data_IF_464681787269
#
_entry.id   IF_464681787269
#
_cell.length_a   1.000
_cell.length_b   1.000
_cell.length_c   1.000
_cell.angle_alpha   90.00
_cell.angle_beta   90.00
_cell.angle_gamma   90.00
#
_symmetry.space_group_name_H-M   'P 1'
#
loop_
_entity.id
_entity.type
_entity.pdbx_description
1 polymer ?
#
# COMPACT_ATOMS: atom_id res chain seq x y z
N UNK A 1 24.65 3.05 13.44
CA UNK A 1 24.40 2.05 12.38
C UNK A 1 24.21 1.14 14.17
N UNK A 2 23.32 -0.06 13.67
CA UNK A 2 23.26 -1.06 15.00
C UNK A 2 24.50 -2.05 14.92
N UNK A 3 24.24 -2.60 16.47
CA UNK A 3 25.45 -3.68 16.86
C UNK A 3 25.45 -4.70 15.62
N UNK A 4 26.11 -5.29 15.20
CA UNK A 4 26.26 -6.14 14.05
C UNK A 4 26.26 -7.27 14.97
N UNK A 5 26.67 -7.97 16.32
CA UNK A 5 25.99 -8.93 17.11
C UNK A 5 24.95 -9.39 17.21
N UNK A 6 23.94 -8.70 17.29
CA UNK A 6 22.75 -8.23 17.30
C UNK A 6 21.75 -9.07 15.81
N UNK A 7 22.60 -8.84 14.83
CA UNK A 7 21.63 -8.82 13.26
C UNK A 7 21.53 -10.65 13.06
N UNK A 8 20.13 -11.01 12.79
CA UNK A 8 19.66 -11.94 13.09
C UNK A 8 18.64 -12.26 11.31
N UNK A 9 19.41 -12.76 10.52
CA UNK A 9 18.35 -12.74 9.54
C UNK A 9 17.41 -13.28 9.32
N UNK A 10 17.17 -14.28 10.42
CA UNK A 10 15.34 -13.79 10.23
C UNK A 10 14.96 -13.00 10.81
N UNK A 11 15.29 -11.75 11.17
CA UNK A 11 14.26 -10.54 11.46
C UNK A 11 14.01 -9.74 9.82
N UNK A 12 15.18 -10.20 8.98
CA UNK A 12 14.92 -9.66 7.74
C UNK A 12 13.63 -9.57 7.49
N UNK A 13 12.64 -8.46 6.44
CA UNK A 13 11.18 -8.50 6.55
C UNK A 13 11.11 -9.18 5.21
N UNK A 14 9.72 -10.25 5.27
CA UNK A 14 9.43 -11.24 4.11
C UNK A 14 8.71 -10.91 3.64
N UNK A 15 8.00 -10.70 2.58
CA UNK A 15 6.78 -10.76 1.69
C UNK A 15 6.46 -12.38 1.00
N UNK A 16 5.79 -12.94 1.46
CA UNK A 16 5.17 -14.04 1.14
C UNK A 16 5.04 -14.36 -0.27
N UNK A 17 4.67 -13.11 -0.86
CA UNK A 17 4.44 -12.98 -2.51
C UNK A 17 5.50 -12.73 -3.48
N UNK A 18 6.72 -12.76 -2.46
CA UNK A 18 7.88 -12.77 -3.69
C UNK A 18 8.23 -14.12 -3.83
N UNK A 19 7.80 -15.12 -3.06
CA UNK A 19 8.06 -16.76 -3.45
C UNK A 19 6.45 -17.59 -3.71
N UNK A 20 5.57 -16.90 -4.21
CA UNK A 20 4.54 -17.06 -4.73
C UNK A 20 4.91 -17.22 -6.30
N UNK A 21 4.68 -18.27 -7.10
CA UNK A 21 4.90 -18.07 -8.64
C UNK A 21 3.51 -17.11 -9.75
N UNK A 22 2.51 -17.14 -8.56
CA UNK A 22 1.55 -16.36 -9.34
C UNK A 22 1.49 -14.95 -9.37
N UNK A 23 2.26 -14.30 -8.50
CA UNK A 23 2.77 -12.66 -8.33
C UNK A 23 4.12 -12.27 -9.51
N UNK A 24 4.02 -11.51 -9.75
CA UNK A 24 4.83 -10.96 -10.76
C UNK A 24 5.86 -9.48 -10.09
N UNK A 25 7.02 -10.28 -8.73
CA UNK A 25 7.36 -9.02 -8.49
C UNK A 25 8.64 -8.37 -9.85
N UNK A 26 8.29 -6.85 -9.44
CA UNK A 26 9.12 -5.76 -10.37
C UNK A 26 9.69 -4.73 -9.44
N UNK A 27 10.80 -4.78 -9.36
CA UNK A 27 11.74 -4.07 -8.92
C UNK A 27 11.79 -2.37 -9.70
N UNK A 28 11.68 -1.09 -8.83
CA UNK A 28 11.84 0.00 -9.36
C UNK A 28 13.22 0.37 -8.89
N UNK A 29 13.84 1.49 -9.26
CA UNK A 29 14.87 1.98 -8.91
C UNK A 29 14.80 3.07 -7.76
N UNK A 30 16.02 2.36 -6.63
CA UNK A 30 16.40 3.47 -5.28
C UNK A 30 15.81 4.96 -5.65
N UNK A 31 15.03 5.73 -5.02
CA UNK A 31 14.75 7.20 -4.94
C UNK A 31 15.60 7.75 -3.88
N UNK A 32 16.54 8.53 -4.02
CA UNK A 32 16.91 9.72 -2.84
C UNK A 32 16.05 10.85 -2.70
N UNK A 33 15.47 11.37 -1.44
CA UNK A 33 13.99 11.92 -1.08
C UNK A 33 14.47 12.87 0.24
N UNK A 34 14.81 14.16 -0.39
CA UNK A 34 15.45 15.06 0.61
C UNK A 34 14.23 15.47 1.82
N UNK A 35 13.53 14.89 2.51
CA UNK A 35 12.94 14.29 3.74
C UNK A 35 13.32 13.19 4.54
N UNK A 36 12.69 14.04 5.64
CA UNK A 36 12.69 12.66 6.61
C UNK A 36 12.43 11.25 6.63
N UNK A 37 12.58 10.26 6.82
CA UNK A 37 12.12 8.84 6.82
C UNK A 37 10.69 8.56 7.19
N UNK A 38 10.26 9.46 8.27
CA UNK A 38 9.12 9.60 8.70
C UNK A 38 8.13 9.97 7.93
N UNK A 39 8.43 11.01 7.57
CA UNK A 39 7.48 11.84 7.01
C UNK A 39 7.18 11.00 5.59
N UNK A 40 8.55 10.40 5.16
CA UNK A 40 7.83 9.83 3.72
C UNK A 40 7.37 8.43 4.40
N UNK A 41 7.47 7.75 5.03
CA UNK A 41 6.30 7.04 5.80
C UNK A 41 5.21 7.31 6.53
N UNK A 42 5.06 8.25 6.92
CA UNK A 42 3.61 9.19 7.13
C UNK A 42 2.75 9.45 5.96
N UNK A 43 3.27 9.62 4.75
CA UNK A 43 2.56 9.77 3.32
C UNK A 43 2.03 8.52 3.18
N UNK A 44 3.04 7.55 3.22
CA UNK A 44 3.24 5.96 2.12
C UNK A 44 1.85 5.32 3.06
N UNK A 45 1.27 5.79 4.56
CA UNK A 45 0.63 5.05 5.08
C UNK A 45 -1.06 5.96 5.21
N UNK A 46 -0.60 6.97 5.14
CA UNK A 46 -2.20 8.22 4.56
C UNK A 46 -2.78 7.60 3.61
N UNK A 47 -4.46 7.12 3.69
CA UNK A 47 -4.72 6.89 2.52
C UNK A 47 -5.83 8.11 2.18
N UNK A 48 -6.32 8.79 3.52
CA UNK A 48 -7.05 9.96 3.12
C UNK A 48 -5.94 11.21 2.05
N UNK A 49 -5.07 11.23 1.85
CA UNK A 49 -3.89 12.22 0.48
C UNK A 49 -4.75 11.59 -0.42
N UNK A 50 -4.76 10.00 -0.85
CA UNK A 50 -4.65 9.79 -2.46
C UNK A 50 -5.83 10.60 -3.27
N UNK A 51 -6.92 10.80 -3.01
CA UNK A 51 -8.06 11.19 -3.26
C UNK A 51 -7.82 12.99 -4.11
N UNK A 52 -6.99 13.53 -3.23
CA UNK A 52 -6.61 15.07 -3.43
C UNK A 52 -5.31 15.01 -4.23
N UNK A 53 -4.12 14.21 -4.07
CA UNK A 53 -2.58 13.76 -4.11
C UNK A 53 -2.91 13.59 -5.69
N UNK A 54 -3.74 12.08 -5.40
CA UNK A 54 -3.99 11.72 -6.97
C UNK A 54 -5.09 11.20 -7.55
N UNK A 55 -5.75 12.51 -8.10
CA UNK A 55 -7.43 12.69 -8.12
C UNK A 55 -7.69 11.79 -9.19
N UNK A 56 -6.49 11.57 -10.27
CA UNK A 56 -7.14 10.96 -12.27
C UNK A 56 -6.11 9.32 -12.07
N UNK A 57 -5.84 8.91 -10.94
CA UNK A 57 -4.97 7.96 -10.96
C UNK A 57 -4.93 6.62 -10.10
N UNK A 58 -4.67 6.87 -9.08
CA UNK A 58 -5.38 6.43 -7.82
C UNK A 58 -6.45 6.63 -6.69
N UNK A 59 -7.05 7.59 -6.77
CA UNK A 59 -8.17 8.10 -6.19
C UNK A 59 -9.06 8.07 -6.68
N UNK A 60 -10.41 9.07 -6.46
CA UNK A 60 -10.90 10.01 -6.96
C UNK A 60 -11.66 10.53 -6.10
N UNK A 61 -13.46 11.24 -6.28
CA UNK A 61 -14.04 12.17 -5.25
C UNK A 61 -14.63 11.14 -4.60
N UNK A 62 -14.96 9.92 -5.14
CA UNK A 62 -16.18 9.29 -4.32
C UNK A 62 -14.85 8.65 -3.19
N UNK A 63 -13.93 8.50 -2.90
CA UNK A 63 -13.47 7.89 -1.45
C UNK A 63 -12.79 9.33 -0.93
N UNK A 64 -12.96 10.37 -1.26
CA UNK A 64 -13.08 11.38 0.00
C UNK A 64 -13.42 11.53 1.54
N UNK A 65 -14.98 11.29 1.40
CA UNK A 65 -15.32 10.87 2.46
C UNK A 65 -15.51 9.44 3.44
N UNK A 66 -14.76 8.40 2.58
CA UNK A 66 -14.63 7.10 3.43
C UNK A 66 -13.60 7.17 4.28
N UNK A 67 -14.24 6.40 5.44
CA UNK A 67 -13.91 6.55 6.70
C UNK A 67 -12.40 5.61 6.39
N UNK A 68 -11.31 6.08 7.06
CA UNK A 68 -10.14 5.18 7.58
C UNK A 68 -10.25 4.21 8.81
N UNK A 69 -10.28 3.53 8.87
CA UNK A 69 -10.17 1.95 9.82
C UNK A 69 -8.44 1.88 9.97
N UNK A 70 -8.20 1.97 11.48
CA UNK A 70 -6.84 2.13 11.92
C UNK A 70 -6.56 0.92 13.17
N UNK A 71 -5.62 0.52 13.02
CA UNK A 71 -5.01 -0.61 13.92
C UNK A 71 -3.82 -0.49 14.36
N UNK A 72 -3.50 -0.03 15.75
CA UNK A 72 -2.35 0.19 16.22
C UNK A 72 -1.96 -1.28 17.39
N UNK A 73 -2.51 -2.08 17.40
CA UNK A 73 -2.35 -3.15 18.19
C UNK A 73 -1.35 -3.82 17.28
N UNK A 74 0.19 -4.38 18.30
CA UNK A 74 1.16 -5.14 18.16
C UNK A 74 2.53 -4.10 17.14
N UNK A 75 3.43 -4.60 16.54
CA UNK A 75 4.55 -3.59 15.75
C UNK A 75 4.12 -3.66 14.66
N UNK A 76 2.68 -3.64 13.96
CA UNK A 76 2.65 -3.36 12.80
C UNK A 76 1.55 -2.27 12.69
N UNK A 77 1.50 -0.61 12.49
CA UNK A 77 0.43 0.00 12.12
C UNK A 77 -0.11 -0.59 10.58
N UNK A 78 -1.60 -0.89 11.09
CA UNK A 78 -2.25 -0.66 9.73
C UNK A 78 -3.24 0.29 9.71
N UNK A 79 -3.74 0.74 8.49
CA UNK A 79 -4.91 1.54 8.13
C UNK A 79 -5.47 1.17 6.73
N UNK A 80 -6.59 1.28 6.86
CA UNK A 80 -7.12 0.45 5.63
C UNK A 80 -8.71 1.14 5.55
N UNK A 81 -9.50 1.22 4.38
CA UNK A 81 -10.41 1.06 4.08
C UNK A 81 -11.26 0.90 2.56
N UNK A 82 -12.35 0.53 2.99
CA UNK A 82 -13.11 0.13 1.85
C UNK A 82 -14.08 0.99 0.91
N UNK A 83 -13.58 1.12 -0.42
CA UNK A 83 -14.72 2.30 -1.17
C UNK A 83 -15.62 1.30 -2.40
N UNK A 84 -16.54 0.87 -1.61
CA UNK A 84 -17.63 0.00 -2.67
C UNK A 84 -18.43 0.96 -3.75
N UNK A 85 -18.54 0.14 -4.69
CA UNK A 85 -19.59 1.14 -5.39
C UNK A 85 -19.03 1.85 -6.17
N UNK A 86 -18.07 2.18 -6.09
CA UNK A 86 -17.79 3.26 -7.28
C UNK A 86 -16.98 3.28 -8.52
N UNK A 87 -16.77 4.43 -9.38
CA UNK A 87 -16.16 4.03 -10.56
C UNK A 87 -15.01 3.64 -10.19
N UNK A 88 -14.49 2.74 -11.31
CA UNK A 88 -12.58 2.61 -11.28
C UNK A 88 -11.94 4.01 -11.53
N UNK A 89 -10.61 3.68 -10.86
CA UNK A 89 -9.83 4.39 -11.10
C UNK A 89 -8.70 3.95 -11.87
N UNK A 90 -8.67 5.07 -12.80
CA UNK A 90 -7.37 5.30 -13.95
C UNK A 90 -6.43 3.76 -14.32
N UNK A 91 -6.10 3.99 -13.10
CA UNK A 91 -4.60 2.99 -13.00
C UNK A 91 -5.23 1.27 -12.77
N UNK A 92 -6.56 1.19 -12.17
CA UNK A 92 -6.71 -0.18 -12.38
C UNK A 92 -7.55 -0.07 -13.65
N UNK A 93 -8.22 0.69 -14.23
CA UNK A 93 -8.92 0.34 -15.53
C UNK A 93 -7.94 0.30 -16.93
N UNK A 94 -6.78 0.03 -16.40
CA UNK A 94 -5.64 -0.49 -17.38
C UNK A 94 -5.49 -1.88 -16.99
N UNK A 95 -5.64 -2.31 -16.31
CA UNK A 95 -5.63 -3.74 -16.29
C UNK A 95 -6.63 -4.34 -15.63
N UNK A 96 -7.80 -4.09 -15.23
CA UNK A 96 -9.12 -5.26 -14.82
C UNK A 96 -10.06 -4.83 -16.62
N UNK A 97 -10.10 -3.74 -17.10
CA UNK A 97 -11.36 -3.83 -18.13
C UNK A 97 -12.84 -3.64 -17.91
N UNK A 98 -12.56 -3.16 -16.68
CA UNK A 98 -13.87 -2.96 -15.40
C UNK A 98 -15.11 -2.37 -16.37
N UNK A 99 -16.27 -2.93 -16.84
CA UNK A 99 -17.35 -2.51 -17.31
C UNK A 99 -18.36 -1.77 -16.60
N UNK A 100 -18.41 -1.56 -15.48
CA UNK A 100 -18.99 -0.73 -14.35
C UNK A 100 -18.50 -0.19 -12.91
N UNK A 101 -19.20 -0.15 -12.47
CA UNK A 101 -18.61 -0.19 -10.29
C UNK A 101 -17.99 -1.06 -10.44
N UNK A 102 -16.95 -1.09 -9.09
CA UNK A 102 -16.23 -1.70 -8.45
C UNK A 102 -16.13 -1.58 -7.10
N UNK A 103 -15.62 -2.56 -6.09
CA UNK A 103 -15.59 -2.40 -4.92
C UNK A 103 -14.00 -2.09 -4.71
N UNK A 104 -13.29 -1.50 -3.98
CA UNK A 104 -11.92 -0.98 -4.08
C UNK A 104 -11.44 -1.34 -3.31
N UNK A 105 -10.04 -1.84 -2.18
CA UNK A 105 -9.79 -1.85 -1.06
C UNK A 105 -8.17 -1.24 -0.77
N UNK A 106 -8.21 -0.85 0.12
CA UNK A 106 -6.67 0.35 0.33
C UNK A 106 -6.09 -0.39 1.80
N UNK A 107 -5.35 -1.11 1.45
CA UNK A 107 -4.28 -1.58 3.37
C UNK A 107 -3.60 -1.11 3.00
N UNK A 108 -2.74 -0.33 4.17
CA UNK A 108 -1.45 0.21 4.13
C UNK A 108 -0.75 -0.54 5.90
N UNK A 109 -0.15 -0.88 5.83
CA UNK A 109 0.74 -1.61 7.00
C UNK A 109 1.87 -0.50 6.91
N UNK A 110 2.54 -0.08 8.14
CA UNK A 110 3.94 0.28 8.30
C UNK A 110 4.41 -1.07 9.36
N UNK A 111 5.67 -1.78 9.03
CA UNK A 111 6.22 -2.23 9.88
C UNK A 111 7.56 -1.60 10.61
N UNK A 112 7.20 -1.59 11.81
CA UNK A 112 8.70 -0.17 12.54
C UNK A 112 9.52 -0.77 12.23
N UNK A 113 11.19 0.10 11.93
CA UNK A 113 10.45 1.18 11.67
C UNK A 113 10.41 1.71 10.80
N UNK A 114 10.65 0.88 9.36
CA UNK A 114 10.77 1.96 8.00
C UNK A 114 10.37 0.94 6.66
N UNK A 115 9.50 -0.15 7.26
CA UNK A 115 8.98 -0.67 5.88
C UNK A 115 7.65 -0.44 5.70
N UNK A 116 7.19 0.00 4.80
CA UNK A 116 5.57 0.22 4.28
C UNK A 116 5.07 -0.65 2.97
N UNK A 117 4.19 -0.92 3.33
CA UNK A 117 3.47 -2.13 2.52
C UNK A 117 1.97 -1.87 1.88
N UNK A 118 1.82 -1.61 1.19
CA UNK A 118 0.57 -1.16 0.29
C UNK A 118 -0.25 -2.01 -0.25
N UNK A 119 -1.18 -2.72 0.37
CA UNK A 119 -2.21 -3.82 -1.00
C UNK A 119 -3.31 -2.91 -1.25
N UNK A 120 -3.32 -2.85 -1.97
CA UNK A 120 -4.57 -1.95 -3.01
C UNK A 120 -5.40 -2.83 -4.47
N UNK A 121 -6.42 -2.84 -4.23
CA UNK A 121 -7.17 -3.34 -5.15
C UNK A 121 -8.47 -3.17 -5.89
N UNK A 122 -8.69 -3.77 -6.48
CA UNK A 122 -10.77 -3.48 -7.04
C UNK A 122 -10.49 -4.50 -8.19
N UNK A 123 -12.25 -4.84 -7.69
CA UNK A 123 -12.94 -6.12 -7.96
C UNK A 123 -14.48 -5.39 -8.81
N UNK A 124 -14.58 -6.33 -9.24
CA UNK A 124 -15.91 -5.99 -10.20
C UNK A 124 -17.36 -6.08 -9.00
N UNK A 125 -18.11 -5.13 -8.89
CA UNK A 125 -18.79 -5.14 -7.64
C UNK A 125 -20.02 -6.04 -7.38
N UNK A 126 -20.34 -6.76 -8.47
CA UNK A 126 -21.06 -8.06 -8.17
C UNK A 126 -20.50 -9.06 -7.65
N UNK A 127 -19.21 -9.08 -7.62
CA UNK A 127 -18.54 -10.33 -7.07
C UNK A 127 -18.77 -10.14 -5.46
N UNK A 128 -19.00 -8.95 -4.82
CA UNK A 128 -18.77 -8.83 -3.87
C UNK A 128 -17.94 -9.23 -2.48
N UNK A 129 -16.61 -9.20 -3.18
CA UNK A 129 -15.67 -9.99 -2.29
C UNK A 129 -15.62 -9.13 -1.11
N UNK A 130 -15.29 -10.15 -0.29
CA UNK A 130 -14.60 -10.11 1.30
C UNK A 130 -13.17 -9.88 1.09
N UNK A 131 -12.53 -9.45 2.47
CA UNK A 131 -10.82 -9.52 2.51
C UNK A 131 -9.92 -10.59 2.46
N UNK A 132 -10.41 -11.73 2.86
CA UNK A 132 -10.44 -13.11 2.26
C UNK A 132 -10.31 -13.37 0.70
N UNK A 133 -11.18 -12.80 -0.17
CA UNK A 133 -11.42 -12.97 -1.11
C UNK A 133 -10.33 -11.71 -2.18
N UNK A 134 -10.06 -10.80 -1.48
CA UNK A 134 -8.96 -10.04 -3.00
C UNK A 134 -8.22 -10.50 -3.36
N UNK A 135 -8.15 -11.44 -3.32
CA UNK A 135 -7.29 -12.44 -4.26
C UNK A 135 -7.81 -12.95 -5.82
N UNK A 136 -9.40 -12.22 -6.06
CA UNK A 136 -10.14 -12.50 -6.68
C UNK A 136 -10.51 -11.42 -7.91
N UNK A 137 -9.64 -10.56 -7.20
CA UNK A 137 -9.36 -8.99 -8.23
C UNK A 137 -8.86 -8.87 -8.81
N UNK A 138 -8.02 -7.34 -9.15
CA UNK A 138 -7.11 -6.86 -9.55
C UNK A 138 -6.34 -6.47 -8.30
N UNK A 139 -5.16 -7.43 -7.97
CA UNK A 139 -4.33 -7.38 -6.63
C UNK A 139 -2.77 -6.37 -6.78
N UNK A 140 -2.73 -5.47 -6.21
CA UNK A 140 -1.36 -4.87 -5.98
C UNK A 140 -0.58 -5.07 -4.66
N UNK A 141 1.02 -5.15 -4.35
CA UNK A 141 1.34 -4.50 -3.67
C UNK A 141 2.58 -3.50 -3.92
N UNK A 142 2.36 -2.51 -3.31
CA UNK A 142 3.78 -1.79 -3.23
C UNK A 142 4.41 -1.53 -1.85
N UNK A 143 5.90 -1.94 -1.69
CA UNK A 143 6.59 -2.43 -1.09
C UNK A 143 7.82 -0.75 -0.74
N UNK A 144 7.81 -0.49 0.27
CA UNK A 144 8.75 0.36 0.15
C UNK A 144 9.90 0.49 1.21
N UNK A 145 11.16 0.58 1.21
CA UNK A 145 12.03 0.42 2.29
C UNK A 145 12.89 1.68 2.42
N UNK A 146 12.42 2.10 3.11
CA UNK A 146 12.77 3.80 3.52
C UNK A 146 14.09 3.55 4.73
N UNK A 147 15.60 4.21 3.87
CA UNK A 147 16.49 3.88 4.74
C UNK A 147 17.14 5.57 4.77
N UNK A 148 16.81 6.05 5.88
CA UNK A 148 17.17 7.26 6.61
C UNK A 148 18.87 7.10 6.01
N UNK A 149 19.53 7.90 5.49
CA UNK A 149 20.76 8.66 5.11
C UNK A 149 20.73 9.89 6.20
N UNK A 150 20.07 10.79 6.93
CA UNK A 150 20.09 11.97 7.99
C UNK A 150 19.05 12.37 8.43
N UNK A 151 19.11 13.08 8.88
CA UNK A 151 17.32 14.02 9.83
C UNK A 151 16.84 14.47 8.40
N UNK A 152 17.26 14.72 7.19
CA UNK A 152 16.48 15.78 6.66
C UNK A 152 16.48 14.52 4.93
N UNK A 153 16.77 13.19 5.00
CA UNK A 153 17.34 12.89 3.82
C UNK A 153 16.86 11.09 4.36
N UNK A 154 16.52 10.63 2.74
CA UNK A 154 16.06 9.06 2.77
C UNK A 154 16.09 8.67 1.88
N UNK A 155 16.33 7.17 1.38
CA UNK A 155 16.61 6.25 0.41
C UNK A 155 15.32 5.76 0.14
#
# INVERSE_FOLDING_TARGET
MGDKTKANTNDIFKLPQFDDPTWKPHQGDALYIKSNYLNVAENLVDPAHVSFVHPTTLGNPESENIKVEVDTSGDIITAWRWIRDAPPVGFFQSFGNFSGNVDRWHYYYLYMPSIAVIDFGSAPRHLRITDEERHKGVRFFAIHLLTPVSETECI
#
